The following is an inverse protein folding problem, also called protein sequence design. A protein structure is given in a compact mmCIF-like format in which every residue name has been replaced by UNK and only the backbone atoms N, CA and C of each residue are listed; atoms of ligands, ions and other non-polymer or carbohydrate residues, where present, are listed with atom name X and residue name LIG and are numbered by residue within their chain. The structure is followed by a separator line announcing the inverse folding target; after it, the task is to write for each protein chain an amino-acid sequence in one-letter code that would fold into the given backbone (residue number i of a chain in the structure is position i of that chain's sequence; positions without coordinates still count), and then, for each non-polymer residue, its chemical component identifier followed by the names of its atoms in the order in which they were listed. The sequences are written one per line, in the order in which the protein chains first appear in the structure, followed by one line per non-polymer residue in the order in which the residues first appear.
data_IF_841174161441
#
_entry.id   IF_841174161441
#
_cell.length_a   1.000
_cell.length_b   1.000
_cell.length_c   1.000
_cell.angle_alpha   90.00
_cell.angle_beta   90.00
_cell.angle_gamma   90.00
#
_symmetry.space_group_name_H-M   'P 1'
#
loop_
_entity.id
_entity.type
_entity.pdbx_description
1 polymer ?
#
# COMPACT_ATOMS: atom_id res chain seq x y z
N UNK A 1 52.67 -45.23 -13.67
CA UNK A 1 51.36 -45.43 -12.43
C UNK A 1 50.70 -44.29 -12.52
N UNK A 2 49.12 -44.93 -13.03
CA UNK A 2 48.43 -43.79 -13.58
C UNK A 2 48.09 -43.23 -12.28
N UNK A 3 47.45 -41.95 -12.60
CA UNK A 3 46.68 -40.88 -11.45
C UNK A 3 45.19 -41.32 -11.35
N UNK A 4 45.19 -41.87 -10.39
CA UNK A 4 43.73 -42.69 -10.15
C UNK A 4 42.84 -41.47 -9.98
N UNK A 5 41.80 -41.27 -10.98
CA UNK A 5 40.50 -40.01 -10.77
C UNK A 5 40.14 -39.86 -9.40
N UNK A 6 40.21 -38.38 -8.71
CA UNK A 6 39.56 -38.62 -7.41
C UNK A 6 38.43 -38.08 -7.84
N UNK A 7 37.44 -38.54 -7.04
CA UNK A 7 35.81 -38.47 -7.08
C UNK A 7 35.46 -36.78 -7.03
N UNK A 8 34.59 -36.08 -8.09
CA UNK A 8 34.16 -34.86 -8.28
C UNK A 8 34.20 -34.50 -6.50
N UNK A 9 34.35 -33.42 -6.73
CA UNK A 9 34.51 -32.66 -5.48
C UNK A 9 35.64 -32.76 -4.65
N UNK A 10 36.28 -33.79 -4.72
CA UNK A 10 37.13 -34.02 -3.44
C UNK A 10 38.83 -33.34 -4.40
N UNK A 11 39.85 -32.90 -4.01
CA UNK A 11 40.72 -32.42 -4.63
C UNK A 11 42.32 -32.61 -3.11
N UNK A 12 43.11 -32.96 -3.85
CA UNK A 12 44.54 -33.02 -2.68
C UNK A 12 44.98 -31.66 -3.04
N UNK A 13 45.19 -31.28 -2.09
CA UNK A 13 46.34 -29.93 -1.47
C UNK A 13 48.30 -29.91 -0.95
N UNK A 14 48.60 -30.03 -1.78
CA UNK A 14 50.08 -30.37 -1.04
C UNK A 14 49.35 -32.23 -0.19
N UNK A 15 50.24 -32.11 0.74
CA UNK A 15 49.67 -33.39 1.46
C UNK A 15 48.69 -33.56 2.44
N UNK A 16 47.02 -32.84 2.13
CA UNK A 16 46.27 -32.61 2.55
C UNK A 16 45.04 -33.40 1.66
N UNK A 17 43.83 -33.63 2.05
CA UNK A 17 42.77 -33.53 1.36
C UNK A 17 41.87 -32.20 2.07
N UNK A 18 41.40 -32.32 0.72
CA UNK A 18 40.30 -31.29 0.13
C UNK A 18 38.91 -31.76 -0.06
N UNK A 19 37.44 -30.96 0.31
CA UNK A 19 36.08 -31.04 -0.44
C UNK A 19 36.06 -29.79 -0.73
N UNK A 20 35.01 -29.57 -2.26
CA UNK A 20 34.67 -28.24 -2.68
C UNK A 20 33.45 -28.84 -2.74
N UNK A 21 32.58 -27.42 -2.24
CA UNK A 21 31.06 -27.33 -2.75
C UNK A 21 30.37 -26.17 -2.89
N UNK A 22 28.85 -26.13 -3.45
CA UNK A 22 28.31 -24.95 -3.34
C UNK A 22 27.76 -24.46 -2.46
N UNK A 23 27.74 -23.45 -1.81
CA UNK A 23 26.95 -22.93 -0.19
C UNK A 23 26.35 -21.00 -0.82
N UNK A 24 25.41 -21.03 -0.58
CA UNK A 24 24.63 -19.81 -0.67
C UNK A 24 25.59 -18.95 -2.43
N UNK A 25 25.34 -19.71 -3.23
CA UNK A 25 25.48 -19.07 -4.57
C UNK A 25 27.83 -19.11 -4.61
N UNK A 26 27.89 -19.16 -3.73
CA UNK A 26 29.54 -19.73 -3.84
C UNK A 26 30.09 -20.92 -3.57
N UNK A 27 31.42 -20.91 -4.11
CA UNK A 27 32.00 -22.04 -4.32
C UNK A 27 32.78 -22.09 -3.11
N UNK A 28 32.51 -23.26 -2.38
CA UNK A 28 33.60 -23.49 -0.73
C UNK A 28 34.43 -24.42 -0.84
N UNK A 29 35.27 -24.13 -0.17
CA UNK A 29 36.84 -25.36 -0.44
C UNK A 29 37.06 -25.31 1.22
N UNK A 30 36.91 -26.41 1.58
CA UNK A 30 37.48 -27.13 2.84
C UNK A 30 38.09 -28.04 3.20
N UNK A 31 39.69 -27.80 4.13
CA UNK A 31 40.92 -28.90 4.38
C UNK A 31 40.26 -29.75 5.28
N UNK A 32 40.61 -30.87 4.93
CA UNK A 32 40.48 -32.35 6.52
C UNK A 32 41.86 -32.79 6.46
N UNK A 33 42.25 -31.27 7.59
CA UNK A 33 43.31 -30.93 8.35
C UNK A 33 44.39 -32.81 9.15
N UNK A 34 43.18 -33.66 9.36
CA UNK A 34 43.43 -34.57 10.20
C UNK A 34 43.49 -35.99 8.88
N UNK A 35 43.01 -35.74 8.10
CA UNK A 35 42.95 -36.59 7.22
C UNK A 35 44.04 -37.37 6.17
N UNK A 36 44.90 -38.17 6.23
CA UNK A 36 46.14 -38.84 5.51
C UNK A 36 45.38 -38.91 3.80
N UNK A 37 45.67 -38.83 3.17
CA UNK A 37 45.43 -39.32 1.22
C UNK A 37 45.95 -40.83 1.45
N UNK A 38 44.48 -41.78 1.75
CA UNK A 38 44.49 -43.26 1.09
C UNK A 38 43.39 -42.97 0.52
N UNK A 39 42.94 -44.24 -0.22
CA UNK A 39 41.76 -44.77 -1.01
C UNK A 39 40.70 -44.86 0.38
N UNK A 40 40.60 -45.07 0.97
CA UNK A 40 39.61 -45.14 2.34
C UNK A 40 39.06 -43.80 2.57
N UNK A 41 40.14 -42.69 3.31
CA UNK A 41 39.42 -41.40 3.47
C UNK A 41 39.22 -40.90 2.04
N UNK A 42 40.08 -40.75 0.98
CA UNK A 42 39.30 -40.29 -0.22
C UNK A 42 37.74 -40.73 -0.55
N UNK A 43 37.46 -41.70 -0.26
CA UNK A 43 35.98 -42.54 -0.69
C UNK A 43 35.08 -41.67 1.07
N UNK A 44 35.45 -42.03 1.68
CA UNK A 44 35.37 -41.02 2.69
C UNK A 44 34.84 -39.38 3.09
N UNK A 45 35.98 -38.47 2.46
CA UNK A 45 35.34 -37.30 1.84
C UNK A 45 34.35 -36.96 0.78
N UNK A 46 34.16 -37.99 -0.26
CA UNK A 46 33.66 -38.01 -1.05
C UNK A 46 32.05 -38.02 -0.48
N UNK A 47 31.79 -38.96 0.15
CA UNK A 47 30.81 -39.43 0.83
C UNK A 47 30.07 -38.09 1.66
N UNK A 48 31.46 -37.52 2.47
CA UNK A 48 31.03 -36.68 3.66
C UNK A 48 30.69 -35.38 2.66
N UNK A 49 30.88 -35.00 1.56
CA UNK A 49 30.44 -33.94 0.76
C UNK A 49 28.85 -33.89 0.22
N UNK A 50 28.69 -35.24 0.10
CA UNK A 50 27.11 -35.91 -0.24
C UNK A 50 26.58 -35.95 0.56
N UNK A 51 26.45 -36.03 1.75
CA UNK A 51 25.48 -35.63 2.76
C UNK A 51 25.66 -34.07 3.14
N UNK A 52 26.82 -33.02 3.02
CA UNK A 52 26.54 -31.92 2.56
C UNK A 52 26.01 -31.21 1.84
N UNK A 53 25.92 -31.98 0.74
CA UNK A 53 24.74 -31.51 -0.77
C UNK A 53 23.63 -31.75 -0.13
N UNK A 54 23.56 -32.43 0.41
CA UNK A 54 22.02 -33.14 0.99
C UNK A 54 21.55 -32.54 2.03
N UNK A 55 21.83 -31.87 3.11
CA UNK A 55 22.16 -30.91 4.13
C UNK A 55 21.82 -29.42 3.32
N UNK A 56 22.63 -28.78 2.54
CA UNK A 56 22.72 -28.11 2.04
C UNK A 56 20.98 -27.75 1.09
N UNK A 57 20.58 -28.71 0.18
CA UNK A 57 19.52 -29.01 -0.43
C UNK A 57 18.31 -28.91 0.43
N UNK A 58 18.23 -29.53 1.80
CA UNK A 58 17.56 -29.49 3.05
C UNK A 58 17.29 -28.04 3.63
N UNK A 59 18.23 -27.34 3.08
CA UNK A 59 18.56 -26.12 4.02
C UNK A 59 18.33 -26.38 5.69
N UNK A 60 19.25 -27.46 6.15
CA UNK A 60 19.28 -27.75 7.04
C UNK A 60 20.88 -27.85 7.54
N UNK A 61 21.91 -27.21 6.62
CA UNK A 61 23.60 -27.47 6.53
C UNK A 61 24.06 -26.07 7.37
N UNK A 62 24.56 -26.79 8.50
CA UNK A 62 25.13 -25.63 9.47
C UNK A 62 26.54 -25.74 9.26
N UNK A 63 27.43 -24.29 8.80
CA UNK A 63 28.45 -24.56 8.58
C UNK A 63 29.82 -24.99 9.67
N UNK A 64 29.11 -23.76 10.58
CA UNK A 64 30.15 -23.65 12.06
C UNK A 64 29.93 -24.90 12.64
N UNK A 65 28.93 -25.02 12.57
CA UNK A 65 28.54 -27.10 13.24
C UNK A 65 29.72 -27.88 12.72
N UNK A 66 29.62 -28.20 11.12
CA UNK A 66 30.60 -28.97 10.44
C UNK A 66 32.10 -28.35 10.21
N UNK A 67 32.18 -27.20 10.36
CA UNK A 67 33.86 -27.00 9.95
C UNK A 67 33.93 -25.70 11.05
N UNK A 68 33.68 -26.00 12.02
CA UNK A 68 34.05 -24.68 13.60
C UNK A 68 35.31 -24.15 13.20
N UNK A 69 36.40 -24.74 12.81
CA UNK A 69 38.18 -24.21 12.72
C UNK A 69 38.23 -23.14 11.02
N UNK A 70 37.04 -23.22 10.29
CA UNK A 70 36.87 -22.63 8.74
C UNK A 70 36.55 -20.90 9.13
N UNK A 71 37.58 -20.41 8.62
CA UNK A 71 37.65 -18.85 8.46
C UNK A 71 36.16 -18.38 8.26
N UNK A 72 35.46 -19.13 6.95
CA UNK A 72 33.99 -18.99 6.49
C UNK A 72 32.96 -19.44 7.32
N UNK A 73 33.43 -20.37 8.79
CA UNK A 73 32.43 -20.41 9.17
C UNK A 73 32.25 -19.45 10.30
N UNK A 74 33.25 -18.44 10.67
CA UNK A 74 33.52 -16.86 11.44
C UNK A 74 32.26 -15.91 10.19
N UNK A 75 32.82 -16.01 9.20
CA UNK A 75 31.94 -15.17 8.10
C UNK A 75 30.65 -15.66 8.09
N UNK A 76 30.30 -17.36 8.31
CA UNK A 76 29.11 -17.44 8.17
C UNK A 76 28.16 -17.35 9.57
N UNK A 77 28.51 -16.52 10.51
CA UNK A 77 28.37 -16.45 11.49
C UNK A 77 27.81 -15.28 11.71
N UNK A 78 28.98 -14.51 11.50
CA UNK A 78 28.63 -12.81 10.93
C UNK A 78 27.46 -12.48 9.62
N UNK A 79 27.74 -13.21 9.17
CA UNK A 79 26.31 -13.23 7.92
C UNK A 79 25.44 -13.29 8.36
N UNK A 80 25.25 -14.46 9.34
CA UNK A 80 24.29 -14.68 10.19
C UNK A 80 24.40 -13.89 11.71
N UNK A 81 23.20 -12.67 11.76
CA UNK A 81 23.77 -11.75 13.03
C UNK A 81 22.90 -13.03 13.65
N UNK A 82 22.66 -13.14 15.26
CA UNK A 82 21.90 -14.14 16.24
C UNK A 82 20.83 -14.15 15.26
N UNK A 83 21.08 -15.44 15.06
CA UNK A 83 19.46 -16.33 14.53
C UNK A 83 18.61 -16.02 15.82
N UNK A 84 17.77 -14.39 15.54
CA UNK A 84 16.68 -14.40 16.44
C UNK A 84 15.75 -15.35 16.72
N UNK A 85 15.44 -16.15 17.48
CA UNK A 85 14.94 -16.76 18.00
C UNK A 85 13.38 -16.50 17.81
N UNK A 86 12.46 -16.87 17.03
CA UNK A 86 11.59 -15.94 17.02
C UNK A 86 10.01 -17.72 17.00
N UNK A 87 9.79 -17.59 18.62
CA UNK A 87 9.05 -18.76 19.26
C UNK A 87 7.91 -18.23 19.41
N UNK A 88 7.55 -17.05 19.32
CA UNK A 88 6.31 -16.48 19.67
C UNK A 88 5.62 -15.79 18.40
N UNK A 89 4.47 -15.53 18.67
CA UNK A 89 3.26 -14.92 17.36
C UNK A 89 3.92 -13.20 17.63
N UNK A 90 3.91 -12.90 18.55
CA UNK A 90 4.59 -11.35 18.95
C UNK A 90 6.43 -11.06 18.37
N UNK A 91 7.03 -11.48 18.53
CA UNK A 91 8.47 -11.56 17.97
C UNK A 91 8.04 -11.74 16.26
N UNK A 92 7.69 -12.32 16.06
CA UNK A 92 7.29 -13.00 14.56
C UNK A 92 6.66 -11.46 13.70
N UNK A 93 5.79 -10.68 14.74
CA UNK A 93 4.98 -9.78 14.00
C UNK A 93 5.79 -8.51 14.00
N UNK A 94 7.14 -8.52 15.04
CA UNK A 94 8.15 -7.22 14.91
C UNK A 94 9.09 -7.57 14.26
N UNK A 95 9.33 -8.96 13.66
CA UNK A 95 10.52 -8.87 12.86
C UNK A 95 9.54 -8.93 11.58
N UNK A 96 8.44 -8.90 11.18
CA UNK A 96 8.10 -8.71 10.56
C UNK A 96 8.02 -7.15 9.74
N UNK A 97 7.62 -6.28 10.72
CA UNK A 97 7.47 -4.95 10.33
C UNK A 97 8.89 -4.44 10.08
N UNK A 98 9.81 -5.00 11.04
CA UNK A 98 11.01 -4.42 10.42
C UNK A 98 11.08 -4.63 9.41
N UNK A 99 11.06 -6.22 8.54
CA UNK A 99 11.28 -6.15 7.32
C UNK A 99 10.62 -5.44 6.30
N UNK A 100 9.51 -5.43 7.03
CA UNK A 100 8.62 -4.56 5.81
C UNK A 100 8.80 -3.02 5.79
N UNK A 101 9.19 -2.22 6.78
CA UNK A 101 9.29 -0.90 6.95
C UNK A 101 10.34 -0.53 5.96
N UNK A 102 11.30 -0.87 5.08
CA UNK A 102 11.90 0.16 3.95
C UNK A 102 11.11 0.05 2.72
N UNK A 103 10.58 -0.88 2.89
CA UNK A 103 9.51 -1.51 1.53
C UNK A 103 8.02 -0.72 1.56
N UNK A 104 7.32 -0.38 2.49
CA UNK A 104 6.33 0.39 2.68
C UNK A 104 6.12 1.93 3.13
N UNK A 105 5.36 2.62 2.14
CA UNK A 105 5.26 3.78 2.48
C UNK A 105 4.85 4.07 4.35
N UNK A 106 5.17 5.50 4.62
CA UNK A 106 4.90 5.65 5.78
C UNK A 106 3.67 5.64 6.30
N UNK A 107 2.87 5.70 5.49
CA UNK A 107 1.22 6.20 5.66
C UNK A 107 0.66 4.47 6.20
N UNK A 108 1.34 3.66 4.88
CA UNK A 108 0.73 2.07 4.86
C UNK A 108 1.46 1.55 5.82
N UNK A 109 2.79 1.67 6.16
CA UNK A 109 3.31 1.38 7.63
C UNK A 109 2.63 1.74 8.73
N UNK A 110 1.92 3.24 9.25
CA UNK A 110 1.08 3.65 9.91
C UNK A 110 -0.34 2.45 10.25
N UNK A 111 -0.78 2.32 9.19
CA UNK A 111 -2.16 1.31 9.03
C UNK A 111 -1.61 0.01 9.25
N UNK A 112 -0.20 -0.88 8.79
CA UNK A 112 -0.19 -2.12 9.05
C UNK A 112 0.19 -1.83 9.98
N UNK A 113 0.83 -1.55 11.20
CA UNK A 113 1.19 -1.23 12.73
C UNK A 113 -0.19 -1.69 13.48
N UNK A 114 -0.87 -0.72 12.82
CA UNK A 114 -2.62 -0.76 13.77
C UNK A 114 -3.00 -1.57 13.78
N UNK A 115 -2.88 -2.37 12.32
CA UNK A 115 -3.80 -3.53 11.95
C UNK A 115 -2.92 -4.48 12.91
N UNK A 116 -1.52 -4.86 12.60
CA UNK A 116 -0.83 -5.69 13.63
C UNK A 116 -0.82 -5.73 15.61
N UNK A 117 -1.41 -4.35 15.92
CA UNK A 117 -1.66 -4.64 17.53
C UNK A 117 -2.87 -5.32 17.34
N UNK A 118 -3.94 -5.24 16.46
CA UNK A 118 -5.06 -5.43 16.50
C UNK A 118 -5.19 -7.03 16.04
N UNK A 119 -4.29 -7.75 15.58
CA UNK A 119 -4.11 -9.01 14.95
C UNK A 119 -3.36 -9.74 16.39
N UNK A 120 -2.04 -8.98 16.70
CA UNK A 120 -1.42 -9.68 18.33
C UNK A 120 -2.61 -9.59 19.37
N UNK A 121 -3.53 -8.70 19.67
CA UNK A 121 -4.62 -9.00 20.25
C UNK A 121 -5.28 -9.70 20.74
N UNK A 122 -5.83 -9.94 19.30
CA UNK A 122 -6.86 -11.39 19.12
C UNK A 122 -6.21 -12.59 19.08
N UNK A 123 -4.97 -12.80 18.38
CA UNK A 123 -3.73 -14.04 18.09
C UNK A 123 -3.29 -14.57 19.66
N UNK A 124 -2.62 -13.60 20.79
CA UNK A 124 -1.83 -13.37 21.40
C UNK A 124 -0.73 -13.55 21.30
N UNK A 125 -0.14 -12.04 21.58
CA UNK A 125 1.45 -12.09 21.10
C UNK A 125 2.53 -13.24 22.18
N UNK A 126 1.94 -14.06 22.97
CA UNK A 126 2.90 -15.24 23.60
C UNK A 126 2.87 -16.24 23.15
N UNK A 127 1.09 -16.87 22.19
CA UNK A 127 1.08 -17.73 21.32
C UNK A 127 2.17 -17.99 20.97
N UNK A 128 3.12 -19.41 20.92
CA UNK A 128 3.51 -20.18 20.54
C UNK A 128 3.78 -20.45 18.63
N UNK A 129 4.65 -20.25 18.12
CA UNK A 129 3.97 -20.25 16.72
C UNK A 129 3.97 -21.72 16.17
N UNK A 130 4.77 -22.52 16.50
CA UNK A 130 3.96 -24.33 16.40
C UNK A 130 2.79 -24.60 16.81
N UNK A 131 2.11 -23.77 17.42
CA UNK A 131 1.18 -24.12 17.94
C UNK A 131 -0.18 -23.51 17.29
N UNK A 132 -0.28 -22.46 16.32
CA UNK A 132 -1.04 -21.87 15.32
C UNK A 132 -1.15 -22.47 13.99
N UNK A 133 -2.21 -23.24 13.99
CA UNK A 133 -3.07 -23.70 13.03
C UNK A 133 -4.26 -23.11 12.29
N UNK A 134 -4.55 -23.98 11.22
CA UNK A 134 -6.00 -23.65 10.21
C UNK A 134 -7.09 -22.71 11.12
N UNK A 135 -7.17 -23.77 12.23
CA UNK A 135 -8.62 -23.37 12.53
C UNK A 135 -8.48 -22.14 13.40
N UNK A 136 -7.06 -21.75 14.03
CA UNK A 136 -7.05 -20.50 14.73
C UNK A 136 -7.06 -19.47 13.72
N UNK A 137 -7.14 -19.33 12.36
CA UNK A 137 -7.09 -18.08 11.49
C UNK A 137 -8.74 -18.29 10.84
N UNK A 138 -9.33 -19.37 11.54
CA UNK A 138 -10.90 -19.02 10.64
C UNK A 138 -11.51 -18.59 12.49
N UNK A 139 -11.15 -19.21 13.65
CA UNK A 139 -11.26 -18.58 15.20
C UNK A 139 -10.64 -16.77 14.94
N UNK A 140 -9.99 -16.18 14.05
CA UNK A 140 -9.53 -15.07 14.01
C UNK A 140 -10.94 -14.26 13.65
N UNK A 141 -10.91 -14.80 12.66
CA UNK A 141 -11.90 -14.56 11.03
C UNK A 141 -13.44 -14.34 11.99
N UNK A 142 -14.08 -15.29 13.03
CA UNK A 142 -15.30 -15.16 13.58
C UNK A 142 -15.35 -14.31 14.60
N UNK A 143 -14.06 -13.97 15.69
CA UNK A 143 -13.60 -13.27 16.49
C UNK A 143 -13.76 -12.07 16.15
N UNK A 144 -13.40 -11.43 14.83
CA UNK A 144 -13.69 -10.40 13.70
C UNK A 144 -15.18 -9.99 13.55
N UNK A 145 -15.48 -10.48 13.08
CA UNK A 145 -16.97 -10.67 13.04
C UNK A 145 -18.24 -10.44 13.89
N UNK A 146 -17.88 -10.86 15.35
CA UNK A 146 -18.65 -10.89 16.08
C UNK A 146 -18.41 -10.46 17.73
N UNK A 147 -16.81 -10.40 17.60
CA UNK A 147 -16.34 -10.05 19.07
C UNK A 147 -15.97 -9.01 18.88
N UNK A 148 -16.13 -8.28 20.28
CA UNK A 148 -15.24 -7.32 20.66
C UNK A 148 -13.37 -7.02 20.17
N UNK A 149 -13.19 -6.35 19.49
CA UNK A 149 -11.87 -6.88 18.50
C UNK A 149 -10.79 -5.83 18.71
N UNK A 150 -11.11 -4.11 19.78
CA UNK A 150 -10.26 -3.69 20.00
C UNK A 150 -9.76 -3.72 21.03
N UNK A 151 -7.81 -3.60 20.58
CA UNK A 151 -7.40 -3.36 21.54
C UNK A 151 -7.00 -2.42 22.99
N UNK A 152 -7.79 -1.07 22.28
CA UNK A 152 -8.27 0.33 23.19
C UNK A 152 -9.74 0.46 23.39
N UNK A 153 -9.69 0.35 25.05
CA UNK A 153 -11.02 1.03 25.13
C UNK A 153 -11.37 2.06 24.91
N UNK A 154 -12.37 2.65 23.88
CA UNK A 154 -12.79 4.20 23.39
C UNK A 154 -14.00 4.20 22.93
N UNK A 155 -15.05 4.94 23.00
CA UNK A 155 -16.17 4.50 22.47
C UNK A 155 -16.47 4.81 21.29
N UNK A 156 -15.69 4.98 20.76
CA UNK A 156 -15.87 5.11 18.97
C UNK A 156 -15.87 3.18 19.13
N UNK A 157 -14.75 2.76 20.10
CA UNK A 157 -14.26 1.07 19.64
C UNK A 157 -15.20 -0.02 20.05
N UNK A 158 -16.56 0.81 21.01
CA UNK A 158 -17.60 -0.37 21.57
C UNK A 158 -18.58 -0.60 20.36
N UNK A 159 -18.22 -0.87 19.22
CA UNK A 159 -18.47 -1.86 17.96
C UNK A 159 -18.22 -2.96 18.33
N UNK A 160 -19.62 -4.52 18.38
CA UNK A 160 -19.10 -5.57 18.33
C UNK A 160 -18.94 -5.92 16.57
N UNK A 161 -18.13 -6.46 16.58
CA UNK A 161 -18.00 -6.70 14.79
C UNK A 161 -17.31 -6.12 14.07
N UNK A 162 -16.54 -6.25 12.77
CA UNK A 162 -16.38 -5.67 11.91
C UNK A 162 -16.88 -6.19 10.26
N UNK A 163 -17.24 -4.80 9.75
CA UNK A 163 -17.44 -4.93 8.18
C UNK A 163 -16.32 -6.42 7.41
N UNK A 164 -17.12 -7.32 6.65
CA UNK A 164 -16.64 -7.92 6.05
C UNK A 164 -15.63 -7.70 4.88
N UNK A 165 -15.39 -6.64 4.71
CA UNK A 165 -14.10 -5.77 3.82
C UNK A 165 -12.76 -5.76 5.14
N UNK A 166 -13.27 -5.17 6.22
CA UNK A 166 -12.33 -4.86 7.24
C UNK A 166 -11.74 -6.27 7.47
N UNK A 167 -12.83 -7.34 7.55
CA UNK A 167 -12.34 -8.83 8.62
C UNK A 167 -11.58 -9.50 7.46
N UNK A 168 -11.51 -9.14 6.07
CA UNK A 168 -10.77 -9.87 4.46
C UNK A 168 -9.37 -9.23 4.79
N UNK A 169 -8.99 -7.98 5.29
CA UNK A 169 -8.16 -7.57 5.16
C UNK A 169 -6.92 -7.57 5.97
N UNK A 170 -7.93 -7.89 7.48
CA UNK A 170 -7.16 -8.56 8.84
C UNK A 170 -7.03 -9.91 8.30
N UNK A 171 -7.61 -10.62 8.26
CA UNK A 171 -7.42 -12.02 7.72
C UNK A 171 -6.05 -12.22 6.64
N UNK A 172 -6.20 -11.11 5.62
CA UNK A 172 -5.14 -11.50 4.58
C UNK A 172 -3.94 -11.15 5.06
N UNK A 173 -4.07 -9.74 5.67
CA UNK A 173 -2.54 -9.71 7.17
C UNK A 173 -1.89 -10.64 7.64
N UNK A 174 -2.70 -11.62 8.53
CA UNK A 174 -2.44 -12.70 9.09
C UNK A 174 -1.91 -13.80 8.68
N UNK A 175 -2.54 -14.17 7.56
CA UNK A 175 -1.78 -14.85 6.48
C UNK A 175 -0.45 -14.41 5.43
N UNK A 176 -0.41 -13.40 5.44
CA UNK A 176 0.49 -12.50 5.00
C UNK A 176 2.17 -12.86 5.97
N UNK A 177 1.74 -12.42 7.52
CA UNK A 177 2.90 -12.27 8.50
C UNK A 177 3.32 -14.42 8.71
N UNK A 178 2.23 -14.98 8.64
CA UNK A 178 2.42 -16.61 8.54
C UNK A 178 3.23 -16.88 7.47
N UNK A 179 2.61 -16.60 6.36
CA UNK A 179 3.48 -17.08 5.13
C UNK A 179 4.69 -16.33 5.25
N UNK A 180 5.44 -15.06 5.81
CA UNK A 180 6.77 -14.96 5.85
C UNK A 180 7.06 -15.60 7.05
N UNK A 181 6.75 -16.05 7.73
CA UNK A 181 7.34 -17.38 8.82
C UNK A 181 7.70 -18.56 8.70
N UNK A 182 7.04 -19.13 7.55
CA UNK A 182 6.57 -20.31 6.72
C UNK A 182 8.37 -20.01 5.83
N UNK A 183 8.39 -18.86 4.91
CA UNK A 183 9.62 -18.74 4.37
C UNK A 183 10.92 -18.61 5.01
N UNK A 184 10.79 -18.24 5.94
CA UNK A 184 11.98 -17.80 6.97
C UNK A 184 12.53 -19.04 7.81
N UNK A 185 11.13 -20.30 7.41
CA UNK A 185 11.93 -20.91 8.73
C UNK A 185 11.37 -21.32 9.67
N UNK A 186 10.32 -20.51 10.24
CA UNK A 186 9.94 -20.17 11.59
C UNK A 186 8.91 -21.28 11.51
N UNK A 187 8.19 -21.54 10.97
CA UNK A 187 7.23 -22.53 11.25
C UNK A 187 7.47 -23.71 9.94
N UNK A 188 6.94 -25.06 9.99
CA UNK A 188 7.24 -26.07 9.30
C UNK A 188 5.92 -25.92 8.08
N UNK A 189 4.58 -25.80 9.03
CA UNK A 189 3.24 -25.89 8.24
C UNK A 189 2.79 -24.66 7.97
N UNK A 190 1.18 -24.96 6.68
CA UNK A 190 1.23 -23.55 5.92
C UNK A 190 -0.47 -23.64 6.12
N UNK A 191 -0.53 -23.00 7.92
CA UNK A 191 -2.18 -23.13 8.07
C UNK A 191 -2.66 -21.92 7.18
N UNK A 192 -2.00 -20.65 6.85
CA UNK A 192 -2.93 -20.07 5.87
C UNK A 192 -3.07 -20.52 4.17
N UNK A 193 -3.15 -21.50 4.19
CA UNK A 193 -3.66 -22.13 3.24
C UNK A 193 -5.33 -22.42 2.99
N UNK A 194 -5.68 -22.52 2.14
CA UNK A 194 -7.03 -22.38 1.62
C UNK A 194 -7.93 -21.86 2.52
N UNK A 195 -7.34 -20.97 3.07
CA UNK A 195 -8.57 -19.58 3.95
C UNK A 195 -8.91 -18.74 3.30
N UNK A 196 -10.66 -19.09 2.36
CA UNK A 196 -11.28 -18.44 1.30
C UNK A 196 -11.41 -16.67 1.99
N UNK A 197 -11.31 -15.96 1.24
CA UNK A 197 -12.11 -14.51 1.31
C UNK A 197 -13.75 -15.07 1.72
N UNK A 198 -14.23 -13.85 2.71
CA UNK A 198 -15.63 -14.01 2.73
C UNK A 198 -16.26 -12.83 1.65
N UNK A 199 -17.18 -13.40 0.84
CA UNK A 199 -17.94 -12.93 0.09
C UNK A 199 -18.17 -11.01 0.22
N UNK A 200 -18.69 -10.63 -0.54
CA UNK A 200 -18.99 -8.90 0.22
C UNK A 200 -19.65 -8.50 -1.14
N UNK A 201 -20.58 -7.54 -1.02
CA UNK A 201 -21.27 -6.28 -1.63
C UNK A 201 -20.53 -5.63 -2.11
N UNK A 202 -20.96 -5.36 -3.51
CA UNK A 202 -19.99 -4.04 -3.90
C UNK A 202 -20.64 -3.26 -3.60
N UNK A 203 -20.25 -1.71 -3.08
CA UNK A 203 -20.51 -0.51 -2.76
C UNK A 203 -20.89 0.41 -3.96
N UNK A 204 -22.34 0.58 -4.24
CA UNK A 204 -22.17 1.08 -5.83
C UNK A 204 -21.63 3.11 -5.68
N UNK A 205 -21.45 3.42 -6.17
CA UNK A 205 -21.45 5.08 -6.48
C UNK A 205 -22.74 5.63 -6.04
N UNK A 206 -22.74 6.55 -5.56
CA UNK A 206 -23.92 7.53 -4.86
C UNK A 206 -23.63 9.04 -5.53
N UNK A 207 -23.51 9.32 -6.66
CA UNK A 207 -23.53 10.54 -6.97
C UNK A 207 -24.10 11.55 -6.40
N UNK A 208 -23.94 12.93 -6.46
CA UNK A 208 -24.59 13.95 -5.81
C UNK A 208 -25.53 13.72 -7.34
N UNK A 209 -26.86 14.40 -7.36
CA UNK A 209 -27.71 14.80 -8.61
C UNK A 209 -28.04 15.87 -8.47
N UNK A 210 -28.43 16.83 -9.55
CA UNK A 210 -27.92 18.24 -10.13
C UNK A 210 -28.87 18.90 -9.34
N UNK A 211 -29.81 18.92 -9.01
CA UNK A 211 -30.43 19.38 -7.86
C UNK A 211 -29.42 19.61 -6.31
N UNK A 212 -29.18 18.53 -6.27
CA UNK A 212 -28.57 18.21 -5.37
C UNK A 212 -27.35 19.11 -4.88
N UNK A 213 -26.67 19.13 -6.27
CA UNK A 213 -25.59 20.17 -6.35
C UNK A 213 -25.71 21.80 -6.26
N UNK A 214 -26.64 21.88 -6.56
CA UNK A 214 -27.90 23.60 -7.16
C UNK A 214 -27.65 23.82 -5.72
N UNK A 215 -28.45 23.10 -4.81
CA UNK A 215 -28.87 23.02 -3.20
C UNK A 215 -27.12 23.21 -2.39
N UNK A 216 -26.17 22.69 -2.68
CA UNK A 216 -25.17 22.68 -2.03
C UNK A 216 -24.47 23.77 -2.94
N UNK A 217 -24.28 24.55 -3.63
CA UNK A 217 -23.69 25.75 -4.19
C UNK A 217 -24.49 26.96 -3.36
N UNK A 218 -25.97 27.03 -3.81
CA UNK A 218 -26.65 27.89 -2.84
C UNK A 218 -26.54 27.98 -1.88
N UNK A 219 -26.11 26.80 -0.53
CA UNK A 219 -25.80 27.08 0.87
C UNK A 219 -24.44 27.24 1.11
N UNK A 220 -23.40 27.56 0.25
CA UNK A 220 -22.34 28.20 0.58
C UNK A 220 -22.16 29.34 -0.20
N UNK A 221 -20.47 29.87 0.73
CA UNK A 221 -20.01 31.24 -0.12
C UNK A 221 -18.49 30.82 -0.09
N UNK A 222 -17.86 31.94 -0.85
CA UNK A 222 -16.57 32.27 -0.77
C UNK A 222 -16.11 30.66 -0.99
N UNK A 223 -14.59 30.37 0.23
CA UNK A 223 -13.86 29.45 -0.66
C UNK A 223 -14.24 27.98 -0.35
N UNK A 224 -15.68 27.71 0.86
CA UNK A 224 -16.52 26.81 0.70
C UNK A 224 -17.43 26.33 -0.33
N UNK A 225 -17.89 27.37 -1.29
CA UNK A 225 -18.58 27.28 -2.23
C UNK A 225 -17.12 26.65 -3.77
N UNK A 226 -16.65 27.02 -3.61
CA UNK A 226 -15.23 27.14 -4.62
C UNK A 226 -14.76 25.66 -4.65
N UNK A 227 -14.15 25.13 -3.16
CA UNK A 227 -13.59 23.99 -3.03
C UNK A 227 -14.88 22.71 -3.37
N UNK A 228 -15.93 23.00 -3.38
CA UNK A 228 -16.56 21.46 -3.31
C UNK A 228 -17.00 22.04 -5.24
N UNK A 229 -17.05 23.32 -5.24
CA UNK A 229 -17.32 23.38 -7.40
C UNK A 229 -16.15 22.51 -8.14
N UNK A 230 -15.00 22.82 -7.55
CA UNK A 230 -13.56 22.46 -8.08
C UNK A 230 -13.37 21.04 -8.21
N UNK A 231 -13.63 20.38 -6.82
CA UNK A 231 -13.70 18.88 -6.52
C UNK A 231 -14.75 17.81 -7.27
N UNK A 232 -15.71 18.50 -7.57
CA UNK A 232 -16.60 17.73 -8.29
C UNK A 232 -16.52 17.72 -9.95
N UNK A 233 -16.16 18.80 -10.41
CA UNK A 233 -15.57 19.68 -12.27
C UNK A 233 -14.37 18.97 -11.95
N UNK A 234 -13.25 18.68 -11.41
CA UNK A 234 -12.02 18.14 -11.78
C UNK A 234 -11.74 16.63 -11.77
N UNK A 235 -12.65 16.05 -10.52
CA UNK A 235 -12.67 14.53 -10.15
C UNK A 235 -11.46 14.36 -9.15
N UNK A 236 -10.44 15.15 -8.43
CA UNK A 236 -9.49 15.28 -7.87
C UNK A 236 -10.18 14.58 -6.22
N UNK A 237 -9.03 13.88 -5.68
CA UNK A 237 -8.63 13.23 -4.46
C UNK A 237 -8.73 14.28 -3.66
N UNK A 238 -9.29 13.76 -2.58
CA UNK A 238 -8.84 14.59 -1.34
C UNK A 238 -7.92 15.44 -0.76
N UNK A 239 -6.91 13.88 -1.22
CA UNK A 239 -5.50 14.51 -0.58
C UNK A 239 -5.02 15.33 -1.87
N UNK A 240 -5.13 14.69 -3.29
CA UNK A 240 -4.97 15.66 -4.25
C UNK A 240 -5.35 17.49 -4.18
N UNK A 241 -6.53 17.32 -3.78
CA UNK A 241 -7.37 19.02 -3.33
C UNK A 241 -6.92 19.90 -2.55
N UNK A 242 -6.34 18.88 -1.36
CA UNK A 242 -5.25 19.41 -0.15
C UNK A 242 -4.14 19.62 -0.19
N UNK A 243 -4.03 19.02 -1.02
CA UNK A 243 -2.33 19.56 -1.81
C UNK A 243 -2.32 20.54 -2.94
N UNK A 244 -3.30 20.70 -3.44
CA UNK A 244 -3.32 21.71 -4.89
C UNK A 244 -2.67 23.18 -4.60
N UNK A 245 -1.42 23.23 -5.49
CA UNK A 245 -1.36 24.47 -4.98
C UNK A 245 -1.30 25.58 -6.45
N UNK A 246 -1.31 27.10 -6.43
CA UNK A 246 -1.36 28.00 -7.54
C UNK A 246 -0.23 27.51 -8.57
N UNK A 247 0.68 26.95 -8.48
CA UNK A 247 2.27 26.40 -9.12
C UNK A 247 1.45 25.68 -9.90
N UNK A 248 0.17 24.33 -9.67
CA UNK A 248 -0.02 23.73 -10.68
C UNK A 248 -1.08 24.04 -11.71
N UNK A 249 -1.50 25.13 -11.18
CA UNK A 249 -2.73 25.95 -12.45
C UNK A 249 -2.67 26.62 -13.06
N UNK A 250 -2.55 26.25 -14.59
CA UNK A 250 -2.79 27.41 -15.78
C UNK A 250 -4.14 27.57 -16.12
N UNK A 251 -4.86 29.16 -15.55
CA UNK A 251 -5.74 29.53 -16.33
C UNK A 251 -6.42 29.83 -17.10
N UNK A 252 -5.02 30.11 -17.96
CA UNK A 252 -5.09 30.67 -19.59
C UNK A 252 -5.19 29.18 -20.46
N UNK A 253 -4.23 28.26 -20.19
CA UNK A 253 -4.55 27.39 -20.87
C UNK A 253 -5.87 26.47 -20.42
N UNK A 254 -6.38 26.69 -19.17
CA UNK A 254 -7.32 25.92 -18.53
C UNK A 254 -7.06 24.59 -18.24
N UNK A 255 -5.59 24.27 -17.33
CA UNK A 255 -4.97 23.09 -17.16
C UNK A 255 -4.79 23.64 -15.52
N UNK A 256 -4.86 21.85 -15.14
CA UNK A 256 -4.80 21.93 -13.55
C UNK A 256 -3.51 20.54 -13.58
N UNK A 257 -2.50 21.13 -13.03
CA UNK A 257 -1.23 19.38 -12.72
C UNK A 257 -1.66 19.25 -11.59
N UNK A 258 -1.91 17.82 -11.39
CA UNK A 258 -1.65 16.91 -10.54
C UNK A 258 -0.79 16.36 -10.07
N UNK A 259 0.51 16.71 -9.25
CA UNK A 259 1.51 16.64 -8.89
C UNK A 259 1.87 15.99 -7.24
N UNK A 260 0.85 16.25 -6.53
CA UNK A 260 1.16 15.61 -5.16
C UNK A 260 0.08 15.72 -4.54
N UNK A 261 -0.03 14.41 -3.52
CA UNK A 261 -1.48 14.46 -2.73
C UNK A 261 -0.86 14.50 -1.14
N UNK A 262 -1.62 15.03 -0.20
CA UNK A 262 -1.47 14.96 1.28
C UNK A 262 -1.94 13.59 1.63
N UNK A 263 -1.29 12.89 2.74
CA UNK A 263 -1.56 11.75 3.60
C UNK A 263 -2.36 12.04 4.48
N UNK A 264 -3.04 10.82 5.35
CA UNK A 264 -3.88 11.14 6.50
C UNK A 264 -2.88 11.26 7.37
N UNK A 265 -1.25 11.44 7.40
CA UNK A 265 -0.10 11.56 8.32
C UNK A 265 -0.03 13.32 8.18
N UNK A 266 -0.54 14.14 7.16
CA UNK A 266 -0.01 15.36 7.42
C UNK A 266 1.24 15.09 6.70
N UNK A 267 1.79 14.71 5.47
CA UNK A 267 2.77 14.32 5.04
C UNK A 267 2.68 14.70 3.39
N UNK A 268 3.38 15.30 2.50
CA UNK A 268 3.09 15.37 1.26
C UNK A 268 4.29 14.81 0.32
N UNK A 269 3.30 14.03 -0.75
CA UNK A 269 3.89 12.98 -1.33
C UNK A 269 3.51 12.63 -3.09
N UNK A 270 3.70 11.66 -3.29
CA UNK A 270 3.04 11.75 -4.89
C UNK A 270 1.92 10.97 -4.92
N UNK A 271 1.39 11.55 -5.52
CA UNK A 271 0.07 10.38 -6.30
C UNK A 271 0.06 9.04 -6.09
N UNK A 272 -0.79 8.55 -5.86
CA UNK A 272 -1.14 6.72 -5.22
C UNK A 272 -0.45 5.65 -5.89
N UNK A 273 -0.16 6.31 -7.32
CA UNK A 273 -0.04 5.56 -8.78
C UNK A 273 0.37 6.44 -9.54
N UNK A 274 1.36 5.69 -10.30
CA UNK A 274 1.95 6.62 -11.82
C UNK A 274 0.74 7.39 -12.34
N UNK A 275 -0.43 6.70 -13.16
CA UNK A 275 -1.21 7.27 -13.46
C UNK A 275 -1.68 8.50 -12.95
N UNK A 276 -1.38 8.81 -11.37
CA UNK A 276 -2.22 9.79 -10.59
C UNK A 276 -1.58 11.06 -11.04
N UNK A 277 -0.34 10.91 -11.52
CA UNK A 277 0.57 12.22 -12.35
C UNK A 277 -0.07 12.19 -13.58
N UNK A 278 -0.46 13.66 -13.66
CA UNK A 278 -1.83 13.73 -15.03
C UNK A 278 -2.05 15.17 -14.63
N UNK A 279 -2.38 16.08 -16.14
CA UNK A 279 -2.62 17.33 -16.29
C UNK A 279 -4.30 17.12 -16.31
N UNK A 280 -4.96 17.57 -16.14
CA UNK A 280 -6.68 17.37 -15.85
C UNK A 280 -7.18 18.65 -16.41
N UNK A 281 -7.29 18.93 -17.78
CA UNK A 281 -8.03 19.93 -18.25
C UNK A 281 -9.56 20.29 -17.99
N UNK A 282 -9.94 21.25 -17.54
CA UNK A 282 -10.31 22.23 -16.92
C UNK A 282 -11.81 22.58 -17.59
N UNK A 283 -13.19 22.41 -16.56
CA UNK A 283 -14.07 22.39 -17.56
C UNK A 283 -14.27 23.82 -16.94
N UNK A 284 -15.94 24.44 -17.54
CA UNK A 284 -15.87 26.43 -17.31
C UNK A 284 -15.98 26.23 -15.97
N UNK A 285 -16.79 24.96 -14.75
CA UNK A 285 -17.71 25.90 -13.52
C UNK A 285 -16.12 25.62 -12.79
N UNK A 286 -15.42 24.61 -12.84
CA UNK A 286 -13.91 25.06 -12.05
C UNK A 286 -13.07 26.17 -12.28
N UNK A 287 -12.94 26.55 -13.89
CA UNK A 287 -12.25 27.72 -14.19
C UNK A 287 -12.92 29.17 -13.41
N UNK A 288 -13.76 29.33 -13.60
CA UNK A 288 -14.84 30.33 -12.66
C UNK A 288 -14.15 30.06 -11.47
N UNK A 289 -14.65 28.66 -10.50
CA UNK A 289 -14.20 28.70 -9.08
C UNK A 289 -12.78 28.75 -8.79
N UNK A 290 -11.72 28.30 -9.49
CA UNK A 290 -11.07 28.44 -9.58
C UNK A 290 -10.39 30.19 -9.75
N UNK A 291 -10.64 30.88 -10.61
CA UNK A 291 -10.65 32.31 -10.69
C UNK A 291 -11.10 33.40 -9.30
N UNK A 292 -12.32 32.78 -9.22
CA UNK A 292 -13.02 33.59 -7.89
C UNK A 292 -11.76 32.97 -6.35
N UNK A 293 -11.60 31.86 -6.47
CA UNK A 293 -10.91 31.38 -5.54
C UNK A 293 -9.44 32.26 -5.68
N UNK A 294 -8.76 32.50 -6.22
CA UNK A 294 -7.77 33.30 -6.69
C UNK A 294 -7.81 34.47 -6.15
N UNK A 295 -8.71 35.04 -6.12
CA UNK A 295 -8.82 36.42 -5.22
C UNK A 295 -8.79 36.25 -3.95
N UNK A 296 -8.66 35.36 -3.31
CA UNK A 296 -9.01 35.06 -2.05
C UNK A 296 -7.81 34.67 -1.17
N UNK A 297 -6.82 33.44 -2.41
CA UNK A 297 -5.58 33.24 -1.74
C UNK A 297 -4.27 33.44 -3.00
N UNK A 298 -4.38 33.66 -3.68
CA UNK A 298 -3.67 33.89 -5.06
C UNK A 298 -2.22 34.73 -5.03
N UNK A 299 -2.34 35.63 -3.50
CA UNK A 299 -1.53 36.41 -3.26
C UNK A 299 -0.61 35.80 -1.60
N UNK A 300 -1.02 34.50 -1.25
CA UNK A 300 -0.77 34.37 0.04
C UNK A 300 0.80 34.31 -0.08
N UNK A 301 1.27 34.32 1.12
CA UNK A 301 2.36 33.74 0.81
C UNK A 301 3.21 32.34 0.89
N UNK A 302 4.20 32.11 0.10
CA UNK A 302 4.47 30.54 -0.22
C UNK A 302 5.02 30.02 1.09
N UNK A 303 4.67 28.65 1.42
CA UNK A 303 4.86 27.67 2.46
C UNK A 303 5.74 26.68 2.07
N UNK A 304 6.60 26.62 2.66
CA UNK A 304 7.64 25.63 2.51
C UNK A 304 7.01 24.45 3.27
N UNK A 305 7.05 23.54 2.26
CA UNK A 305 6.67 22.00 2.46
C UNK A 305 7.95 21.14 2.21
N UNK A 306 8.17 19.99 2.98
CA UNK A 306 8.63 18.68 2.61
C UNK A 306 7.47 17.58 2.18
N UNK A 307 7.98 17.22 1.00
CA UNK A 307 8.12 16.31 -0.22
C UNK A 307 8.80 15.01 -0.10
N UNK A 308 7.78 13.95 0.13
CA UNK A 308 8.71 12.81 0.75
C UNK A 308 8.33 11.68 -0.81
N UNK A 309 9.95 11.48 -1.06
CA UNK A 309 9.56 10.57 -2.78
C UNK A 309 8.83 9.39 -2.50
N UNK A 310 8.76 8.34 -3.21
CA UNK A 310 8.62 6.71 -3.02
C UNK A 310 9.85 6.31 -2.24
N UNK A 311 11.15 6.81 -3.24
CA UNK A 311 12.09 5.94 -2.65
C UNK A 311 12.42 6.31 -0.58
N UNK A 312 12.56 4.91 -0.32
CA UNK A 312 13.07 5.00 1.23
C UNK A 312 13.76 6.35 1.25
N UNK A 313 13.12 7.01 2.16
CA UNK A 313 14.22 8.38 2.99
C UNK A 313 14.65 9.06 2.24
N UNK A 314 14.33 9.65 0.96
CA UNK A 314 14.35 10.84 -0.44
C UNK A 314 13.27 11.61 -0.26
N UNK A 315 14.09 12.91 0.21
CA UNK A 315 12.96 13.94 0.31
C UNK A 315 13.03 15.31 -0.14
N UNK A 316 11.93 15.91 -0.67
CA UNK A 316 12.46 17.34 -1.35
C UNK A 316 11.60 18.41 -0.33
N UNK A 317 12.28 19.92 -0.35
CA UNK A 317 11.49 21.09 -0.14
C UNK A 317 11.23 21.75 -1.37
N UNK A 318 9.44 21.70 -0.88
CA UNK A 318 8.98 22.68 -2.10
C UNK A 318 8.57 24.11 -1.22
N UNK A 319 8.31 25.18 -2.31
CA UNK A 319 7.72 26.05 -2.05
C UNK A 319 6.29 26.45 -2.59
N UNK A 320 5.14 26.52 -1.86
CA UNK A 320 4.14 26.57 -2.26
C UNK A 320 3.22 27.59 -2.10
N UNK A 321 1.64 28.34 -2.78
CA UNK A 321 0.40 28.50 -2.48
C UNK A 321 -0.40 27.79 -2.35
N UNK A 322 -1.14 27.23 -1.44
CA UNK A 322 -2.19 26.54 -1.70
C UNK A 322 -3.13 27.00 -1.85
N UNK A 323 -4.09 26.11 -2.38
CA UNK A 323 -5.43 26.90 -3.58
C UNK A 323 -6.19 26.70 -2.10
N UNK A 324 -6.61 26.12 -1.78
CA UNK A 324 -7.22 26.16 0.09
C UNK A 324 -6.49 25.93 1.49
N UNK A 325 -6.74 27.39 1.59
CA UNK A 325 -6.52 27.72 3.13
C UNK A 325 -7.50 27.89 4.33
N UNK A 326 -7.28 27.31 5.34
CA UNK A 326 -8.43 27.43 6.66
C UNK A 326 -8.28 28.72 6.64
N UNK A 327 -9.22 28.95 7.44
CA UNK A 327 -9.30 30.67 8.59
C UNK A 327 -8.48 30.41 9.71
N UNK A 328 -8.04 31.64 10.11
CA UNK A 328 -7.10 31.21 11.04
C UNK A 328 -8.03 30.82 12.62
N UNK A 329 -7.44 29.94 13.25
CA UNK A 329 -8.29 29.46 14.45
C UNK A 329 -7.55 29.65 16.08
N UNK A 330 -8.08 30.44 17.06
CA UNK A 330 -7.36 30.06 17.99
C UNK A 330 -5.87 30.95 17.90
N UNK A 331 -5.70 32.40 16.51
CA UNK A 331 -4.42 32.95 16.75
C UNK A 331 -3.19 31.85 15.73
N UNK A 332 -3.62 30.72 15.52
CA UNK A 332 -2.86 30.12 14.55
C UNK A 332 -3.44 29.87 13.36
N UNK A 333 -2.63 30.49 12.29
CA UNK A 333 -3.01 30.23 11.12
C UNK A 333 -1.92 28.95 10.12
N UNK A 334 -3.07 28.20 9.59
CA UNK A 334 -2.88 26.92 8.92
C UNK A 334 -2.18 27.29 7.45
N UNK A 335 -1.46 26.65 6.98
CA UNK A 335 -1.14 27.18 5.27
C UNK A 335 -1.96 26.23 4.72
N UNK A 336 -2.75 25.21 4.55
CA UNK A 336 -3.71 24.13 3.88
C UNK A 336 -4.88 23.32 4.91
N UNK A 337 -5.58 22.73 4.35
CA UNK A 337 -6.24 22.00 4.78
C UNK A 337 -5.24 20.57 5.11
N UNK A 338 -5.79 19.79 6.28
CA UNK A 338 -5.53 18.60 6.49
C UNK A 338 -6.61 17.86 6.60
N UNK A 339 -6.60 16.11 6.03
CA UNK A 339 -7.66 15.95 5.43
C UNK A 339 -8.90 15.23 6.34
N UNK A 340 -8.63 15.14 7.08
CA UNK A 340 -10.02 15.04 8.37
C UNK A 340 -10.82 16.46 8.35
N UNK A 341 -9.96 17.80 8.49
CA UNK A 341 -10.75 18.84 8.11
C UNK A 341 -11.40 19.32 6.99
N UNK A 342 -11.09 18.49 5.60
CA UNK A 342 -11.79 18.15 4.34
C UNK A 342 -13.00 17.48 4.39
N UNK A 343 -13.06 16.34 5.07
CA UNK A 343 -14.20 15.67 5.57
C UNK A 343 -15.07 15.88 6.36
N UNK A 344 -14.70 16.91 7.57
CA UNK A 344 -15.35 17.62 8.39
C UNK A 344 -16.19 19.03 7.60
N UNK A 345 -15.25 19.66 6.79
CA UNK A 345 -16.19 20.51 5.88
C UNK A 345 -16.92 19.94 4.83
N UNK A 346 -16.60 19.20 4.37
CA UNK A 346 -17.68 17.95 3.37
C UNK A 346 -19.14 17.96 4.42
N UNK A 347 -18.95 17.31 5.59
CA UNK A 347 -20.26 16.95 6.27
C UNK A 347 -21.08 18.02 6.67
N UNK A 348 -20.42 19.04 7.27
CA UNK A 348 -20.63 20.67 7.07
C UNK A 348 -21.76 21.48 6.18
N UNK A 349 -20.77 21.21 4.90
CA UNK A 349 -21.55 21.76 3.78
C UNK A 349 -22.59 20.72 3.72
N UNK A 350 -22.94 19.52 3.68
CA UNK A 350 -23.79 18.41 2.74
C UNK A 350 -25.18 18.50 4.32
N UNK A 351 -24.88 18.68 5.44
CA UNK A 351 -25.33 19.40 6.57
C UNK A 351 -26.20 20.57 6.26
N UNK A 352 -25.83 21.81 5.93
CA UNK A 352 -26.48 22.80 6.00
C UNK A 352 -27.18 23.24 4.57
N UNK A 353 -26.83 22.45 3.63
CA UNK A 353 -27.28 22.38 2.33
C UNK A 353 -28.71 21.37 2.38
N UNK A 354 -29.13 20.60 3.42
CA UNK A 354 -30.21 19.73 3.53
C UNK A 354 -30.01 18.66 2.83
N UNK A 355 -28.76 18.11 1.71
CA UNK A 355 -28.66 17.05 1.02
C UNK A 355 -28.30 16.22 2.08
N UNK A 356 -28.41 15.29 1.11
CA UNK A 356 -28.48 13.80 1.44
C UNK A 356 -26.96 13.09 1.89
N UNK A 357 -26.72 12.76 3.73
CA UNK A 357 -25.55 12.69 4.01
C UNK A 357 -24.81 11.70 2.88
N UNK A 358 -23.25 11.79 2.73
CA UNK A 358 -22.61 10.79 2.04
C UNK A 358 -21.23 11.03 1.95
N UNK A 359 -20.39 10.08 1.58
CA UNK A 359 -18.64 10.37 1.75
C UNK A 359 -18.48 11.47 0.92
N UNK A 360 -17.24 12.14 1.33
CA UNK A 360 -16.83 13.37 0.48
C UNK A 360 -16.44 12.52 -1.15
N UNK A 361 -16.01 11.33 -0.84
CA UNK A 361 -15.51 10.53 -2.12
C UNK A 361 -16.34 10.67 -3.50
N UNK A 362 -17.43 10.85 -2.80
CA UNK A 362 -18.68 11.07 -3.87
C UNK A 362 -18.44 12.18 -4.61
N UNK A 363 -18.22 12.91 -4.88
CA UNK A 363 -17.58 14.19 -5.06
C UNK A 363 -16.60 14.00 -6.59
N UNK A 364 -15.97 12.79 -6.64
CA UNK A 364 -15.19 11.94 -7.73
C UNK A 364 -16.15 10.95 -8.20
N UNK A 365 -16.54 10.34 -7.66
CA UNK A 365 -17.81 9.76 -8.38
C UNK A 365 -19.05 10.43 -9.02
N UNK A 366 -19.03 11.78 -8.75
CA UNK A 366 -20.29 12.44 -9.18
C UNK A 366 -19.27 13.21 -10.44
N UNK A 367 -18.20 13.24 -10.41
CA UNK A 367 -17.61 14.08 -12.10
C UNK A 367 -17.35 13.10 -12.67
N UNK A 368 -17.41 11.92 -12.47
CA UNK A 368 -17.28 10.54 -13.32
C UNK A 368 -18.93 10.41 -14.24
N UNK A 369 -19.94 10.03 -12.95
CA UNK A 369 -20.94 9.51 -13.53
C UNK A 369 -21.94 10.92 -14.38
N UNK A 370 -21.75 12.18 -14.32
CA UNK A 370 -21.97 13.42 -14.73
C UNK A 370 -21.21 13.31 -16.25
N UNK A 371 -19.86 13.14 -16.30
CA UNK A 371 -19.27 13.38 -17.84
C UNK A 371 -20.22 11.91 -18.16
N UNK A 372 -20.20 11.06 -18.00
CA UNK A 372 -20.93 9.67 -18.66
C UNK A 372 -22.25 9.77 -19.09
N UNK A 373 -22.81 10.32 -18.11
CA UNK A 373 -24.09 11.15 -18.50
C UNK A 373 -24.72 11.81 -19.81
N UNK A 374 -23.31 13.09 -19.46
CA UNK A 374 -23.02 14.05 -21.16
C UNK A 374 -22.47 13.37 -22.26
N UNK A 375 -21.95 12.22 -22.23
CA UNK A 375 -21.67 11.23 -23.57
C UNK A 375 -19.86 11.31 -23.55
N UNK A 376 -19.60 11.83 -22.42
CA UNK A 376 -17.87 11.63 -22.63
C UNK A 376 -17.09 10.46 -22.61
N UNK A 377 -16.60 10.36 -23.34
CA UNK A 377 -15.37 8.97 -23.67
C UNK A 377 -14.92 8.95 -22.34
N UNK A 378 -15.30 7.76 -21.87
CA UNK A 378 -14.58 6.53 -20.82
C UNK A 378 -12.94 6.98 -20.31
N UNK A 379 -12.74 6.53 -22.15
CA UNK A 379 -11.16 6.91 -21.30
C UNK A 379 -10.34 8.10 -21.30
N UNK A 380 -11.16 9.07 -21.69
CA UNK A 380 -11.18 10.74 -21.48
C UNK A 380 -11.55 10.90 -19.62
N UNK A 381 -12.17 10.00 -19.50
CA UNK A 381 -12.76 9.99 -17.76
C UNK A 381 -11.47 9.19 -17.14
N UNK A 382 -10.95 8.10 -17.24
CA UNK A 382 -10.09 7.81 -16.70
C UNK A 382 -9.07 8.43 -16.69
N UNK A 383 -8.60 8.98 -17.94
CA UNK A 383 -7.36 9.85 -18.06
C UNK A 383 -7.30 11.09 -16.75
N UNK A 384 -8.48 12.05 -16.76
CA UNK A 384 -9.13 12.88 -16.18
C UNK A 384 -8.71 12.15 -15.14
N UNK A 385 -9.48 11.24 -14.87
CA UNK A 385 -9.12 10.83 -13.01
C UNK A 385 -7.84 9.85 -12.54
N UNK A 386 -6.94 9.77 -13.24
CA UNK A 386 -5.89 9.17 -13.30
C UNK A 386 -6.48 7.76 -12.83
N UNK A 387 -6.61 6.89 -13.10
CA UNK A 387 -7.06 5.91 -13.48
C UNK A 387 -5.85 5.23 -14.59
N UNK A 388 -5.51 3.55 -14.46
CA UNK A 388 -4.55 2.93 -15.03
C UNK A 388 -5.12 2.67 -16.51
N UNK A 389 -6.36 2.62 -16.76
CA UNK A 389 -7.02 2.35 -18.00
C UNK A 389 -8.15 2.45 -17.86
N UNK A 390 -9.12 2.76 -18.50
CA UNK A 390 -10.90 2.92 -18.60
C UNK A 390 -11.79 1.31 -18.62
N UNK A 391 -11.08 0.39 -17.83
CA UNK A 391 -11.83 -0.75 -17.49
C UNK A 391 -12.43 -0.09 -16.26
N UNK A 392 -11.48 0.35 -15.05
CA UNK A 392 -12.36 0.68 -13.98
C UNK A 392 -13.36 1.77 -14.11
N UNK A 393 -13.35 2.60 -15.41
CA UNK A 393 -14.92 3.45 -15.53
C UNK A 393 -15.97 2.77 -15.94
N UNK A 394 -15.58 1.59 -16.69
CA UNK A 394 -16.94 0.62 -17.13
C UNK A 394 -16.94 -0.18 -15.95
N UNK A 395 -16.13 -0.75 -14.98
CA UNK A 395 -16.42 -1.53 -13.74
C UNK A 395 -17.18 -0.96 -12.50
N UNK A 396 -16.88 0.11 -12.49
CA UNK A 396 -17.41 0.94 -11.38
C UNK A 396 -18.94 1.64 -11.95
N UNK A 397 -18.91 2.30 -13.21
CA UNK A 397 -19.42 2.95 -13.97
C UNK A 397 -20.91 2.42 -14.77
N UNK A 398 -20.45 1.45 -14.96
CA UNK A 398 -21.16 0.87 -16.25
C UNK A 398 -22.80 1.28 -16.65
N UNK A 399 -23.28 0.86 -15.27
CA UNK A 399 -24.92 1.38 -15.38
C UNK A 399 -24.97 2.67 -15.50
N UNK A 400 -24.34 3.84 -15.29
CA UNK A 400 -24.27 4.80 -16.11
C UNK A 400 -24.35 4.93 -17.92
N UNK A 401 -23.67 3.84 -18.26
CA UNK A 401 -23.51 3.86 -19.52
C UNK A 401 -24.24 3.36 -20.11
N UNK A 402 -24.79 2.17 -19.70
CA UNK A 402 -26.18 1.91 -19.93
C UNK A 402 -27.26 2.63 -20.02
N UNK A 403 -27.24 3.39 -19.21
CA UNK A 403 -28.69 4.41 -18.98
C UNK A 403 -28.35 5.71 -20.43
N UNK A 404 -27.45 5.65 -21.19
CA UNK A 404 -27.20 6.82 -22.22
C UNK A 404 -27.59 5.65 -23.01
N UNK A 405 -27.70 4.11 -23.76
CA UNK A 405 -27.79 3.84 -25.14
C UNK A 405 -28.95 4.43 -25.41
N UNK A 406 -29.97 4.79 -24.69
CA UNK A 406 -31.31 4.98 -25.23
C UNK A 406 -30.89 6.70 -25.80
N UNK A 407 -30.19 7.28 -25.58
CA UNK A 407 -29.79 8.91 -26.43
C UNK A 407 -28.79 8.57 -27.43
N UNK A 408 -27.77 7.50 -27.44
CA UNK A 408 -26.82 7.89 -27.79
C UNK A 408 -27.19 7.58 -29.99
N UNK A 409 -28.33 6.80 -30.23
CA UNK A 409 -28.30 6.91 -31.54
C UNK A 409 -28.73 8.59 -32.11
N UNK A 410 -29.34 9.22 -31.07
CA UNK A 410 -30.21 10.75 -31.53
C UNK A 410 -28.68 11.35 -31.53
N UNK A 411 -27.56 11.03 -30.51
CA UNK A 411 -26.34 12.27 -30.76
C UNK A 411 -25.69 11.81 -31.55
N UNK A 412 -25.52 10.52 -32.11
CA UNK A 412 -24.58 10.20 -33.35
C UNK A 412 -25.68 10.37 -35.14
N UNK A 413 -26.57 10.37 -34.52
CA UNK A 413 -27.78 10.98 -36.46
C UNK A 413 -27.36 12.70 -36.18
N UNK A 414 -27.28 13.05 -34.77
CA UNK A 414 -27.11 14.93 -34.88
C UNK A 414 -25.24 15.19 -35.17
N UNK A 415 -24.56 14.49 -34.77
CA UNK A 415 -23.00 14.24 -35.10
C UNK A 415 -22.91 14.14 -36.41
N UNK A 416 -23.28 12.66 -37.27
CA UNK A 416 -23.22 12.94 -38.17
C UNK A 416 -23.80 13.19 -39.59
N UNK A 417 -24.48 14.28 -39.03
CA UNK A 417 -25.24 15.44 -39.80
C UNK A 417 -26.27 14.18 -40.81
N UNK A 418 -26.67 12.78 -40.03
CA UNK A 418 -27.36 12.11 -41.07
C UNK A 418 -28.99 12.41 -41.13
#
# INVERSE_FOLDING_TARGET
MAKAKLPTGVEIRGKRLAIWFMYRGKRCRELLKSWEITPANIKRASMMRAVIQSEIQLGQFDYAARFPTSKRAAEATIASGPVRQVETFGQLVDAWLENREPELARNTMKKTRSQMKTIKFIVGPDRALADINHNDILGFRNALLHGRTFYQESLRSNKDGRTVRTVNDYVGALCTVLRFAYRSGFIRDKPYEDVKKLKRSNTKPDPLLRDEYDQLVMALDGQRRFMWTIAIFTGLRHGELAALAWEDIDLDKGELRVSRNLTSLGEFGPPKTQAGFRTVTLLAPAVEALRAQRLLTGLHRPTEITYHHREYGSTERQRLRFVFVPRPSKGEQRPHYGLSSIGARWNAAVKRAGVRPRNPYQTRHTFACWLLTAGANPSFIAAQMGHENAQMVYEIYGKWIEQMNGDQVAMLNDRLAI
#
